data_IF_366632104134
#
_entry.id   IF_366632104134
#
_cell.length_a   1.000
_cell.length_b   1.000
_cell.length_c   1.000
_cell.angle_alpha   90.00
_cell.angle_beta   90.00
_cell.angle_gamma   90.00
#
_symmetry.space_group_name_H-M   'P 1'
#
loop_
_entity.id
_entity.type
_entity.pdbx_description
1 polymer ?
#
# COMPACT_ATOMS: atom_id res chain seq x y z
N UNK A 1 24.00 15.02 10.15
CA UNK A 1 24.96 14.33 10.34
C UNK A 1 24.41 12.93 11.62
N UNK A 2 23.74 13.42 12.76
CA UNK A 2 23.26 12.29 13.70
C UNK A 2 22.62 11.48 12.86
N UNK A 3 21.39 11.90 12.33
CA UNK A 3 20.28 10.77 11.44
C UNK A 3 20.88 9.87 10.81
N UNK A 4 22.00 10.42 10.25
CA UNK A 4 22.11 9.38 9.24
C UNK A 4 22.78 7.97 9.80
N UNK A 5 23.32 8.13 10.97
CA UNK A 5 23.59 7.74 11.53
C UNK A 5 23.10 6.09 12.16
N UNK A 6 21.70 6.82 12.99
CA UNK A 6 20.96 5.92 13.20
C UNK A 6 20.23 5.71 12.01
N UNK A 7 19.91 5.95 11.03
CA UNK A 7 19.52 5.87 10.02
C UNK A 7 20.00 4.51 8.77
N UNK A 8 21.46 4.64 8.66
CA UNK A 8 22.34 3.11 8.71
C UNK A 8 21.93 2.25 9.65
N UNK A 9 22.48 2.58 10.57
CA UNK A 9 22.33 1.31 11.62
C UNK A 9 20.88 0.49 11.74
N UNK A 10 19.68 1.42 11.47
CA UNK A 10 18.52 1.13 11.50
C UNK A 10 18.54 -0.14 9.92
N UNK A 11 18.33 0.51 9.15
CA UNK A 11 18.66 -0.50 7.95
C UNK A 11 19.63 -1.48 7.89
N UNK A 12 21.11 -1.60 8.33
CA UNK A 12 21.38 -2.97 8.43
C UNK A 12 20.67 -3.70 9.11
N UNK A 13 20.04 -3.13 10.47
CA UNK A 13 19.00 -4.25 11.51
C UNK A 13 18.17 -4.69 10.81
N UNK A 14 17.52 -3.94 9.81
CA UNK A 14 16.72 -4.45 8.81
C UNK A 14 16.84 -6.04 7.71
N UNK A 15 17.98 -5.42 6.99
CA UNK A 15 18.45 -6.20 6.01
C UNK A 15 19.78 -7.60 6.61
N UNK A 16 19.61 -7.60 7.97
CA UNK A 16 20.41 -8.77 8.36
C UNK A 16 19.74 -9.99 8.83
N UNK A 17 20.38 -11.27 8.11
CA UNK A 17 19.54 -12.58 7.76
C UNK A 17 18.61 -13.06 9.10
N UNK A 18 18.52 -12.15 10.58
CA UNK A 18 17.96 -12.61 11.45
C UNK A 18 16.42 -12.14 11.81
N UNK A 19 16.52 -10.30 10.74
CA UNK A 19 15.20 -10.44 10.59
C UNK A 19 14.84 -10.55 9.08
N UNK A 20 15.39 -9.94 8.49
CA UNK A 20 15.48 -10.33 7.13
C UNK A 20 14.35 -9.50 6.36
N UNK A 21 13.50 -8.77 7.01
CA UNK A 21 12.78 -7.42 6.84
C UNK A 21 12.85 -7.01 5.40
N UNK A 22 14.28 -6.61 5.16
CA UNK A 22 14.67 -5.52 3.77
C UNK A 22 15.49 -6.96 2.69
N UNK A 23 15.46 -7.17 1.89
CA UNK A 23 16.36 -8.29 1.01
C UNK A 23 16.30 -7.59 -0.11
N UNK A 24 15.54 -6.50 -1.02
CA UNK A 24 16.08 -5.85 -2.08
C UNK A 24 17.08 -4.79 -1.55
N UNK A 25 18.68 -5.12 -2.28
CA UNK A 25 19.70 -3.68 -2.24
C UNK A 25 18.52 -2.68 -2.59
N UNK A 26 18.16 -2.82 -3.65
CA UNK A 26 17.15 -1.41 -3.83
C UNK A 26 16.25 -0.65 -2.79
N UNK A 27 15.19 -1.05 -2.40
CA UNK A 27 14.82 -0.94 -1.06
C UNK A 27 15.88 -0.83 0.01
N UNK A 28 16.77 -1.60 0.39
CA UNK A 28 18.03 -1.03 1.75
C UNK A 28 18.35 0.12 1.15
N UNK A 29 18.82 1.01 -0.14
CA UNK A 29 19.60 1.86 -0.59
C UNK A 29 18.20 2.92 -0.37
N UNK A 30 16.99 2.72 -0.92
CA UNK A 30 15.92 3.81 -0.59
C UNK A 30 15.77 4.43 0.57
N UNK A 31 15.82 3.07 1.49
CA UNK A 31 15.61 3.60 2.92
C UNK A 31 16.30 4.35 3.57
N UNK A 32 17.98 4.06 3.10
CA UNK A 32 19.01 4.78 3.75
C UNK A 32 19.05 6.20 2.93
N UNK A 33 17.93 6.66 2.11
CA UNK A 33 18.43 7.90 1.66
C UNK A 33 17.32 8.58 2.19
N UNK A 34 16.06 7.98 2.70
CA UNK A 34 14.37 8.86 2.84
C UNK A 34 15.08 9.36 4.35
N UNK A 35 15.06 10.45 4.70
CA UNK A 35 14.70 10.91 6.37
C UNK A 35 13.84 10.68 6.80
N UNK A 36 13.82 9.48 7.47
CA UNK A 36 11.95 9.41 8.33
C UNK A 36 11.91 9.98 9.40
N UNK A 37 12.64 11.00 9.83
CA UNK A 37 12.46 12.26 10.86
C UNK A 37 11.78 13.23 10.19
N UNK A 38 11.49 13.25 9.02
CA UNK A 38 10.85 14.40 8.01
C UNK A 38 9.82 14.07 8.27
N UNK A 39 8.82 12.60 8.40
CA UNK A 39 7.63 12.59 8.40
C UNK A 39 6.79 11.55 10.01
N UNK A 40 7.71 12.12 10.74
CA UNK A 40 7.55 11.84 12.14
C UNK A 40 7.99 12.58 13.12
N UNK A 41 7.63 14.09 13.94
CA UNK A 41 7.92 14.56 15.28
C UNK A 41 8.59 13.52 16.58
N UNK A 42 9.80 12.70 16.31
CA UNK A 42 9.85 11.63 17.11
C UNK A 42 11.68 11.53 17.31
N UNK A 43 12.53 12.62 16.72
CA UNK A 43 14.01 13.00 16.22
C UNK A 43 14.38 11.32 16.29
N UNK A 44 15.13 10.93 17.49
CA UNK A 44 16.22 9.42 17.05
C UNK A 44 15.17 8.07 17.10
N UNK A 45 13.99 8.12 17.74
CA UNK A 45 12.79 7.05 17.95
C UNK A 45 12.02 7.16 16.22
N UNK A 46 12.17 8.26 15.44
CA UNK A 46 12.24 7.79 14.45
C UNK A 46 12.57 6.15 13.23
N UNK A 47 14.00 6.10 14.21
CA UNK A 47 14.54 5.07 13.51
C UNK A 47 14.86 3.81 13.86
N UNK A 48 13.78 3.55 15.29
CA UNK A 48 13.37 2.36 15.51
C UNK A 48 12.35 1.38 15.29
N UNK A 49 12.72 0.65 14.78
CA UNK A 49 11.80 -0.87 14.65
C UNK A 49 10.15 -0.80 15.10
N UNK A 50 9.66 0.34 14.96
CA UNK A 50 8.43 0.39 15.67
C UNK A 50 7.54 0.82 15.04
N UNK A 51 5.97 0.76 14.82
CA UNK A 51 5.25 2.09 13.95
C UNK A 51 4.74 2.97 15.10
N UNK A 52 4.64 3.99 14.93
CA UNK A 52 4.38 5.28 15.98
C UNK A 52 3.51 5.97 15.36
N UNK A 53 2.77 7.54 15.99
CA UNK A 53 1.42 7.74 15.26
C UNK A 53 2.45 9.30 15.32
N UNK A 54 1.36 9.70 14.05
CA UNK A 54 1.54 11.36 14.05
C UNK A 54 0.29 11.82 13.49
N UNK A 55 0.02 12.91 14.40
CA UNK A 55 -1.11 13.26 14.03
C UNK A 55 -3.00 12.85 14.32
N UNK A 56 -2.61 11.84 14.96
CA UNK A 56 -3.95 10.42 14.98
C UNK A 56 -3.17 9.56 13.55
N UNK A 57 -2.55 9.80 12.99
CA UNK A 57 -2.08 8.68 12.09
C UNK A 57 -1.38 8.04 12.05
N UNK A 58 -1.41 5.92 12.09
CA UNK A 58 -0.51 5.16 12.11
C UNK A 58 0.88 5.47 11.64
N UNK A 59 2.01 5.31 11.70
CA UNK A 59 3.05 5.28 11.01
C UNK A 59 3.72 3.68 11.37
N UNK A 60 3.48 3.41 9.94
CA UNK A 60 4.19 1.92 9.50
C UNK A 60 5.54 1.82 10.25
N UNK A 61 5.88 0.45 10.99
CA UNK A 61 7.27 0.17 10.88
C UNK A 61 8.34 -0.02 10.41
N UNK A 62 9.33 0.16 10.24
CA UNK A 62 10.34 0.69 8.73
C UNK A 62 10.41 -1.09 8.64
N UNK A 63 10.49 -2.05 9.38
CA UNK A 63 10.65 -3.47 9.16
C UNK A 63 9.10 -3.37 8.31
N UNK A 64 7.63 -3.37 8.38
CA UNK A 64 6.65 -3.10 7.51
C UNK A 64 7.08 -2.35 6.40
N UNK A 65 7.14 -1.30 6.46
CA UNK A 65 7.58 -0.90 5.10
C UNK A 65 8.71 -1.48 3.96
N UNK A 66 9.48 -2.01 4.83
CA UNK A 66 10.52 -2.42 3.63
C UNK A 66 9.80 -4.14 3.18
N UNK A 67 8.65 -4.78 3.92
CA UNK A 67 8.44 -6.11 3.38
C UNK A 67 7.75 -5.45 2.62
N UNK A 68 6.44 -4.41 2.70
CA UNK A 68 5.95 -3.61 1.70
C UNK A 68 6.77 -3.87 0.13
N UNK A 69 7.87 -2.63 0.31
CA UNK A 69 8.39 -2.88 -1.13
C UNK A 69 9.09 -3.51 -1.79
N UNK A 70 9.53 -4.70 -0.98
CA UNK A 70 10.41 -6.04 -1.47
C UNK A 70 9.21 -6.51 -2.12
N UNK A 71 7.80 -6.74 -1.25
CA UNK A 71 6.90 -7.40 -1.94
C UNK A 71 6.41 -6.84 -2.99
N UNK A 72 6.04 -5.50 -3.59
CA UNK A 72 5.90 -4.64 -4.68
C UNK A 72 6.85 -5.38 -5.82
N UNK A 73 8.05 -5.17 -5.78
CA UNK A 73 9.30 -5.34 -6.34
C UNK A 73 9.43 -4.32 -7.23
N UNK A 74 9.32 -3.10 -7.20
CA UNK A 74 9.19 -1.96 -8.32
C UNK A 74 10.66 -1.43 -8.55
N UNK A 75 10.82 -1.18 -10.29
CA UNK A 75 11.83 -1.23 -10.68
C UNK A 75 11.68 0.31 -11.35
N UNK A 76 12.76 0.55 -12.00
CA UNK A 76 13.12 1.78 -12.43
C UNK A 76 12.38 2.22 -13.36
N UNK A 77 11.59 3.09 -13.77
CA UNK A 77 10.60 3.67 -14.81
C UNK A 77 9.01 3.03 -14.48
N UNK A 78 8.97 2.25 -12.99
CA UNK A 78 7.37 1.86 -12.55
C UNK A 78 6.16 3.24 -12.63
N UNK A 79 5.47 2.96 -12.79
CA UNK A 79 4.46 4.13 -12.14
C UNK A 79 3.86 3.20 -11.51
N UNK A 80 3.80 4.20 -9.91
CA UNK A 80 3.48 3.58 -8.84
C UNK A 80 2.08 4.29 -8.28
N UNK A 81 0.98 3.26 -7.85
CA UNK A 81 -0.29 4.27 -6.95
C UNK A 81 0.06 3.28 -5.32
N UNK A 82 0.07 4.47 -4.43
CA UNK A 82 -0.13 4.30 -2.96
C UNK A 82 -1.18 4.30 -2.50
N UNK A 83 -2.05 3.59 -2.20
CA UNK A 83 -3.39 3.37 -1.59
C UNK A 83 -3.17 3.52 0.09
N UNK A 84 -3.99 4.84 0.62
CA UNK A 84 -3.20 4.78 1.93
C UNK A 84 -1.94 5.67 2.13
N UNK A 85 -1.98 6.91 1.67
CA UNK A 85 -1.20 7.97 2.03
C UNK A 85 -0.35 8.00 3.27
N UNK A 86 -1.15 7.68 4.41
CA UNK A 86 -0.62 7.84 5.39
C UNK A 86 0.11 9.29 5.80
N UNK A 87 1.19 8.96 6.53
CA UNK A 87 2.44 10.39 6.47
C UNK A 87 3.29 10.62 5.89
N UNK A 88 3.73 10.21 4.39
CA UNK A 88 3.68 9.86 3.16
C UNK A 88 5.19 8.90 3.42
N UNK A 89 5.60 8.59 3.74
CA UNK A 89 7.11 7.64 4.50
C UNK A 89 7.36 6.99 3.35
N UNK A 90 6.39 5.83 3.27
CA UNK A 90 6.26 4.40 1.94
C UNK A 90 6.45 4.93 0.88
N UNK A 91 5.59 6.51 -0.07
CA UNK A 91 5.51 7.18 -1.11
C UNK A 91 6.67 7.38 -1.31
N UNK A 92 7.60 8.17 -0.64
CA UNK A 92 8.74 8.76 -0.53
C UNK A 92 9.70 7.32 -0.56
N UNK A 93 10.13 6.47 -0.20
CA UNK A 93 10.92 5.14 -0.21
C UNK A 93 10.41 4.78 -1.34
N UNK A 94 9.52 4.60 -2.60
CA UNK A 94 9.24 4.57 -3.41
C UNK A 94 9.47 5.22 -4.77
N UNK A 95 10.17 6.65 -4.33
CA UNK A 95 9.80 7.68 -5.09
C UNK A 95 11.75 7.53 -5.53
N UNK A 96 12.43 7.10 -3.86
CA UNK A 96 13.77 6.79 -4.72
C UNK A 96 14.10 5.42 -5.55
N UNK A 97 12.89 5.04 -5.77
CA UNK A 97 13.45 3.71 -6.75
C UNK A 97 12.81 3.56 -7.67
N UNK A 98 11.30 4.87 -8.23
CA UNK A 98 11.11 4.90 -9.09
C UNK A 98 11.43 6.31 -9.90
N UNK A 99 11.70 6.96 -9.53
CA UNK A 99 11.70 8.61 -9.22
C UNK A 99 10.32 9.41 -8.90
N UNK A 100 10.01 10.80 -8.33
CA UNK A 100 9.11 11.11 -7.66
C UNK A 100 7.83 11.09 -8.53
N UNK A 101 8.60 11.67 -9.77
CA UNK A 101 7.17 11.82 -10.57
C UNK A 101 6.00 10.72 -11.02
N UNK A 102 6.45 9.82 -11.09
CA UNK A 102 6.16 8.42 -10.87
C UNK A 102 5.39 8.07 -10.13
N UNK A 103 5.44 8.31 -8.59
CA UNK A 103 4.51 7.92 -7.56
C UNK A 103 3.30 8.61 -7.48
N UNK A 104 2.81 8.12 -7.30
CA UNK A 104 0.39 8.66 -6.85
C UNK A 104 0.47 8.12 -5.73
N UNK A 105 -0.10 8.88 -4.73
CA UNK A 105 -0.74 8.32 -3.29
C UNK A 105 -2.04 9.39 -2.83
N UNK A 106 -2.61 7.95 -2.79
CA UNK A 106 -4.50 8.63 -2.28
C UNK A 106 -4.43 8.49 -0.98
N UNK A 107 -5.44 9.28 0.05
CA UNK A 107 -6.03 8.70 0.89
C UNK A 107 -7.39 9.38 1.16
N UNK A 108 -7.86 9.10 1.91
CA UNK A 108 -9.37 9.30 2.05
C UNK A 108 -9.92 10.32 3.32
N UNK A 109 -8.69 10.38 3.89
CA UNK A 109 -8.58 11.63 5.16
C UNK A 109 -7.87 12.62 4.48
N UNK A 110 -8.72 14.11 4.34
CA UNK A 110 -8.01 15.12 3.84
C UNK A 110 -6.55 15.91 4.45
N UNK A 111 -6.76 15.74 5.86
CA UNK A 111 -5.55 16.17 6.75
C UNK A 111 -4.48 14.86 6.67
N UNK A 112 -4.97 14.24 6.43
CA UNK A 112 -3.66 12.95 6.01
C UNK A 112 -3.29 13.08 4.57
N UNK A 113 -3.77 13.79 3.72
CA UNK A 113 -2.98 14.56 2.56
C UNK A 113 -2.55 15.65 2.79
N UNK A 114 -2.87 16.56 3.48
CA UNK A 114 -2.33 17.82 3.81
C UNK A 114 -1.17 17.52 4.37
N UNK A 115 -0.54 16.50 5.64
CA UNK A 115 0.62 16.05 6.39
C UNK A 115 1.29 15.23 5.59
N UNK A 116 1.22 14.67 4.83
CA UNK A 116 1.52 13.39 3.80
C UNK A 116 2.44 14.76 2.64
N UNK A 117 1.53 15.73 1.75
CA UNK A 117 2.30 16.69 0.92
C UNK A 117 3.21 17.44 1.49
N UNK A 118 2.81 18.31 3.15
CA UNK A 118 4.21 18.41 3.64
C UNK A 118 5.72 17.75 3.64
N UNK A 119 5.42 17.12 4.84
CA UNK A 119 6.43 16.18 4.82
C UNK A 119 6.96 15.84 3.46
N UNK A 120 6.34 15.17 2.90
CA UNK A 120 7.09 15.13 0.75
C UNK A 120 7.99 15.77 0.98
N UNK A 121 7.30 17.35 0.76
CA UNK A 121 7.68 18.34 -0.05
C UNK A 121 8.77 18.96 1.23
N UNK A 122 8.70 18.56 2.67
CA UNK A 122 10.00 18.86 3.65
C UNK A 122 11.09 17.91 3.30
N UNK A 123 10.82 16.47 3.11
CA UNK A 123 11.61 15.67 2.71
C UNK A 123 12.24 15.79 0.99
N UNK A 124 12.06 16.59 0.47
CA UNK A 124 12.59 17.23 -1.05
C UNK A 124 12.07 15.85 -1.68
N UNK A 125 10.67 15.53 -1.78
CA UNK A 125 9.89 14.32 -2.68
C UNK A 125 8.69 15.13 -3.02
N UNK A 126 8.47 16.72 -3.37
CA UNK A 126 7.28 17.28 -3.41
C UNK A 126 6.85 16.75 -4.74
N UNK A 127 7.38 16.07 -5.62
CA UNK A 127 6.91 15.38 -6.88
C UNK A 127 5.65 14.83 -7.01
N UNK A 128 5.70 14.03 -5.73
CA UNK A 128 5.20 13.09 -5.16
C UNK A 128 3.60 13.18 -5.43
N UNK A 129 2.70 12.85 -6.38
CA UNK A 129 1.21 13.24 -6.12
C UNK A 129 0.19 13.10 -5.73
N UNK A 130 -0.10 13.20 -4.04
CA UNK A 130 -0.61 12.42 -3.07
C UNK A 130 -2.37 13.39 -3.65
N UNK A 131 -3.42 12.82 -3.71
CA UNK A 131 -4.60 13.26 -3.23
C UNK A 131 -5.81 12.89 -2.56
N UNK A 132 -6.62 13.68 -1.92
CA UNK A 132 -7.66 12.97 -1.28
C UNK A 132 -9.17 12.24 -2.09
N UNK A 133 -9.56 11.14 -1.94
CA UNK A 133 -10.16 10.01 -2.58
C UNK A 133 -10.66 9.07 -1.82
N UNK A 134 -11.53 8.19 -2.07
CA UNK A 134 -12.22 6.58 -1.94
C UNK A 134 -11.03 5.72 -2.48
N UNK A 135 -9.67 5.49 -1.70
CA UNK A 135 -8.72 4.70 -2.21
C UNK A 135 -9.00 3.18 -2.78
N UNK A 136 -10.46 2.55 -2.66
CA UNK A 136 -10.73 1.90 -2.98
C UNK A 136 -11.25 1.78 -4.70
N UNK A 137 -11.56 3.15 -5.05
CA UNK A 137 -11.93 3.34 -6.44
C UNK A 137 -10.22 3.59 -7.47
N UNK A 138 -9.22 3.73 -6.60
CA UNK A 138 -8.21 3.96 -7.16
C UNK A 138 -7.82 5.47 -7.34
N UNK A 139 -7.19 5.41 -8.74
CA UNK A 139 -6.48 6.61 -9.13
C UNK A 139 -6.46 6.63 -11.24
N UNK A 140 -7.79 6.31 -11.57
CA UNK A 140 -7.94 5.92 -13.03
C UNK A 140 -7.56 7.08 -13.94
N UNK A 141 -7.44 8.42 -13.65
CA UNK A 141 -6.99 9.63 -14.22
C UNK A 141 -5.48 9.26 -14.58
N UNK A 142 -4.78 8.40 -13.98
CA UNK A 142 -3.44 8.42 -14.34
C UNK A 142 -2.86 7.13 -14.40
N UNK A 143 -4.12 6.07 -14.41
CA UNK A 143 -3.79 4.82 -14.77
C UNK A 143 -3.24 4.58 -16.26
N UNK A 144 -2.44 3.48 -16.34
CA UNK A 144 -2.56 2.23 -16.04
C UNK A 144 -1.19 2.57 -14.62
N UNK A 145 -1.22 1.87 -13.78
CA UNK A 145 0.08 1.55 -12.72
C UNK A 145 0.88 0.50 -13.15
N UNK A 146 1.47 0.17 -13.09
CA UNK A 146 2.89 -0.80 -12.93
C UNK A 146 2.85 -1.43 -11.54
N UNK A 147 2.47 -0.85 -10.47
CA UNK A 147 2.83 -1.38 -9.37
C UNK A 147 2.09 -0.51 -8.00
N UNK A 148 1.08 -1.63 -7.63
CA UNK A 148 -0.16 -0.64 -6.45
C UNK A 148 -0.02 -1.51 -5.38
N UNK A 149 0.56 -0.27 -4.08
CA UNK A 149 0.70 -1.06 -3.13
C UNK A 149 -0.41 -0.57 -1.79
N UNK A 150 -1.39 -1.46 -1.43
CA UNK A 150 -2.28 -1.07 -0.69
C UNK A 150 -1.82 -0.82 0.65
N UNK A 151 -2.15 -0.17 1.70
CA UNK A 151 -1.85 -0.17 3.11
C UNK A 151 -2.86 -0.08 3.74
N UNK A 152 -3.84 -1.30 3.40
CA UNK A 152 -5.00 -0.59 4.27
C UNK A 152 -5.25 -2.33 4.01
N UNK A 153 -5.90 -3.11 4.93
CA UNK A 153 -6.56 -4.47 4.83
C UNK A 153 -7.41 -4.69 3.97
N UNK A 154 -7.89 -5.86 3.81
CA UNK A 154 -9.32 -6.22 2.46
C UNK A 154 -9.05 -7.73 2.43
N UNK A 155 -10.35 -8.23 2.33
CA UNK A 155 -10.46 -10.13 2.40
C UNK A 155 -10.43 -10.07 0.06
N UNK A 156 -11.01 -9.20 0.45
CA UNK A 156 -9.99 -9.39 -1.95
C UNK A 156 -10.03 -8.20 -1.70
N UNK A 157 -9.04 -7.88 -2.69
CA UNK A 157 -8.17 -6.93 -3.52
C UNK A 157 -9.65 -5.94 -4.17
N UNK A 158 -9.53 -4.89 -3.94
CA UNK A 158 -10.71 -4.04 -4.85
C UNK A 158 -10.51 -4.21 -6.64
N UNK A 159 -11.54 -4.58 -6.68
CA UNK A 159 -11.81 -5.06 -8.31
C UNK A 159 -11.08 -3.58 -9.41
N UNK A 160 -11.40 -2.53 -8.47
CA UNK A 160 -11.10 -1.51 -9.46
C UNK A 160 -9.64 -0.90 -9.42
N UNK A 161 -8.64 -1.03 -8.64
CA UNK A 161 -7.28 -1.37 -8.47
C UNK A 161 -7.24 -2.24 -9.58
N UNK A 162 -7.32 -3.87 -9.51
CA UNK A 162 -6.86 -4.96 -10.38
C UNK A 162 -6.69 -4.00 -12.07
N UNK A 163 -8.28 -3.82 -12.46
CA UNK A 163 -8.82 -2.86 -13.54
C UNK A 163 -7.61 -1.72 -13.93
N UNK A 164 -6.60 -1.14 -12.94
CA UNK A 164 -5.67 -0.38 -12.91
C UNK A 164 -4.22 -0.66 -13.40
N UNK A 165 -4.15 -1.74 -13.24
CA UNK A 165 -3.07 -2.01 -13.07
C UNK A 165 -2.85 -2.43 -15.13
N UNK A 166 -1.43 -2.11 -15.28
CA UNK A 166 -0.45 -1.85 -16.50
C UNK A 166 -0.43 -3.72 -16.76
N UNK A 167 -0.34 -4.41 -17.89
CA UNK A 167 -0.04 -5.42 -18.76
C UNK A 167 1.17 -6.26 -17.30
N UNK A 168 1.24 -7.54 -16.82
CA UNK A 168 2.38 -8.01 -15.99
C UNK A 168 2.27 -7.06 -14.64
N UNK A 169 1.37 -6.15 -14.23
CA UNK A 169 1.45 -5.17 -13.46
C UNK A 169 1.28 -6.09 -12.33
N UNK A 170 2.00 -5.39 -11.15
CA UNK A 170 1.78 -6.07 -9.60
C UNK A 170 0.85 -5.66 -8.49
N UNK A 171 0.18 -5.89 -8.07
CA UNK A 171 -0.84 -5.41 -6.53
C UNK A 171 -0.10 -6.20 -5.28
N UNK A 172 -0.09 -5.45 -4.42
CA UNK A 172 0.00 -5.74 -3.03
C UNK A 172 -0.85 -5.01 -2.39
N UNK A 173 -0.82 -6.08 -1.36
CA UNK A 173 -2.30 -5.72 0.14
C UNK A 173 -2.20 -6.60 0.64
N UNK A 174 -2.60 -5.90 2.20
CA UNK A 174 -2.58 -7.30 3.31
C UNK A 174 -4.14 -7.72 3.12
N UNK A 175 -4.43 -9.20 3.02
CA UNK A 175 -5.51 -9.73 2.73
C UNK A 175 -5.91 -10.17 3.79
N UNK A 176 -7.13 -10.39 4.95
CA UNK A 176 -7.68 -10.90 5.14
C UNK A 176 -8.08 -9.85 6.35
N UNK A 177 -8.51 -10.11 7.67
CA UNK A 177 -9.34 -9.35 8.66
C UNK A 177 -8.67 -9.31 9.64
N UNK A 178 -9.28 -10.91 10.75
CA UNK A 178 -8.35 -10.31 12.07
C UNK A 178 -7.09 -11.10 11.77
N UNK A 179 -6.83 -12.17 11.06
CA UNK A 179 -5.66 -13.00 10.15
C UNK A 179 -4.85 -12.68 8.91
N UNK A 180 -4.32 -11.48 9.00
CA UNK A 180 -3.83 -11.13 8.00
C UNK A 180 -2.38 -11.43 7.39
N UNK A 181 -2.24 -11.48 5.91
CA UNK A 181 -1.35 -11.69 5.68
C UNK A 181 -1.14 -11.03 4.17
N UNK A 182 0.47 -10.85 3.99
CA UNK A 182 0.52 -10.32 2.51
C UNK A 182 0.58 -10.35 1.68
N UNK A 183 -0.15 -10.36 0.75
CA UNK A 183 -0.17 -11.06 -0.69
C UNK A 183 -0.08 -10.35 -1.66
N UNK A 184 0.94 -10.27 -2.81
CA UNK A 184 0.98 -10.27 -4.27
C UNK A 184 0.04 -10.70 -5.38
N UNK A 185 -0.38 -10.05 -6.43
CA UNK A 185 -1.18 -10.28 -7.04
C UNK A 185 -0.68 -9.90 -8.55
N UNK A 186 -0.47 -10.83 -9.33
CA UNK A 186 -0.53 -10.56 -11.03
C UNK A 186 -1.21 -11.11 -11.59
N UNK A 187 -1.62 -10.62 -13.18
CA UNK A 187 -2.64 -11.49 -13.53
C UNK A 187 -3.77 -11.73 -13.07
N UNK A 188 -4.01 -10.74 -11.96
CA UNK A 188 -5.40 -11.37 -11.29
C UNK A 188 -5.19 -12.45 -10.46
N UNK A 189 -3.89 -12.87 -10.62
CA UNK A 189 -4.11 -14.21 -9.93
C UNK A 189 -3.27 -14.25 -8.89
N UNK A 190 -3.11 -15.14 -7.44
CA UNK A 190 -2.24 -14.72 -6.36
C UNK A 190 -0.77 -14.73 -6.81
N UNK A 191 0.07 -13.90 -6.97
CA UNK A 191 1.25 -14.46 -7.68
C UNK A 191 2.37 -14.93 -6.50
N UNK A 192 2.63 -14.09 -4.47
CA UNK A 192 3.18 -15.09 -3.72
C UNK A 192 2.48 -14.47 -2.46
N UNK A 193 2.18 -14.84 -1.59
CA UNK A 193 2.11 -14.84 -0.20
C UNK A 193 3.36 -14.81 0.67
N UNK A 194 3.16 -13.78 1.55
CA UNK A 194 4.21 -13.30 2.68
C UNK A 194 4.43 -13.54 3.94
N UNK A 195 4.61 -13.40 5.00
CA UNK A 195 4.34 -13.45 6.09
C UNK A 195 3.20 -12.50 7.00
N UNK A 196 2.73 -12.68 8.52
CA UNK A 196 1.87 -12.06 8.89
C UNK A 196 2.30 -10.65 8.95
N UNK A 197 0.94 -9.72 8.73
CA UNK A 197 0.69 -8.50 9.32
C UNK A 197 -0.26 -7.82 9.96
N UNK A 198 -0.46 -6.61 9.99
CA UNK A 198 -1.42 -6.19 10.48
C UNK A 198 -1.81 -4.59 10.49
N UNK A 199 -3.23 -4.62 9.69
CA UNK A 199 -3.41 -2.96 9.14
C UNK A 199 -4.92 -2.43 9.49
N UNK A 200 -5.38 -1.50 9.66
CA UNK A 200 -6.79 -1.36 9.92
C UNK A 200 -7.24 -1.48 8.58
N UNK A 201 -8.54 -2.02 8.05
CA UNK A 201 -9.48 -2.18 6.82
C UNK A 201 -9.39 -0.91 5.76
N UNK A 202 -9.56 -1.44 4.63
CA UNK A 202 -9.66 -0.38 3.49
C UNK A 202 -11.13 0.25 3.45
N UNK A 203 -11.03 1.23 4.51
CA UNK A 203 -12.61 2.15 4.41
C UNK A 203 -12.99 2.41 3.02
N UNK A 204 -14.35 2.62 2.66
CA UNK A 204 -14.74 3.52 1.32
C UNK A 204 -15.64 4.40 2.03
N UNK A 205 -15.70 5.55 1.33
CA UNK A 205 -16.72 6.56 1.42
C UNK A 205 -18.26 6.08 2.53
N UNK A 206 -18.25 7.17 3.48
CA UNK A 206 -19.42 7.34 4.42
C UNK A 206 -18.96 5.88 5.49
N UNK A 207 -18.01 5.10 5.32
CA UNK A 207 -17.17 4.19 6.39
C UNK A 207 -16.69 5.42 7.58
N UNK A 208 -16.96 4.27 9.00
CA UNK A 208 -15.94 4.94 9.77
C UNK A 208 -15.14 3.41 10.21
N UNK A 209 -14.17 3.65 10.85
CA UNK A 209 -13.33 2.86 11.52
C UNK A 209 -13.77 1.76 12.33
N UNK A 210 -15.10 2.31 13.36
CA UNK A 210 -15.39 2.47 14.45
C UNK A 210 -17.12 0.74 13.90
N UNK A 211 -17.59 1.15 12.65
CA UNK A 211 -18.49 0.66 12.62
C UNK A 211 -18.81 -0.58 11.58
N UNK A 212 -17.77 -1.30 11.93
CA UNK A 212 -17.17 -2.88 11.38
C UNK A 212 -18.39 -3.78 11.62
N UNK A 213 -19.44 -4.12 11.93
CA UNK A 213 -20.39 -4.45 12.07
C UNK A 213 -20.33 -5.97 11.96
N UNK A 214 -19.52 -6.51 11.21
CA UNK A 214 -19.71 -8.41 10.35
C UNK A 214 -18.31 -8.35 9.91
N UNK A 215 -16.84 -7.85 10.18
CA UNK A 215 -16.17 -8.26 9.97
C UNK A 215 -15.42 -8.12 8.27
N UNK A 216 -16.25 -7.66 7.75
CA UNK A 216 -16.26 -7.09 6.27
C UNK A 216 -16.99 -5.91 6.02
N UNK A 217 -16.35 -5.00 4.87
CA UNK A 217 -17.05 -3.55 4.72
C UNK A 217 -18.16 -3.70 3.45
N UNK A 218 -19.01 -2.71 3.50
CA UNK A 218 -19.70 -2.53 2.66
C UNK A 218 -19.82 -2.59 1.39
N UNK A 219 -18.63 -2.21 0.58
CA UNK A 219 -17.83 -2.74 -0.63
C UNK A 219 -17.78 -4.11 -0.66
N UNK A 220 -17.22 -4.63 0.42
CA UNK A 220 -16.99 -6.15 -0.07
C UNK A 220 -18.07 -7.15 -0.09
N UNK A 221 -18.99 -6.70 0.39
CA UNK A 221 -20.66 -7.44 0.19
C UNK A 221 -21.08 -7.08 -0.80
N UNK A 222 -20.85 -5.51 -1.43
CA UNK A 222 -21.10 -4.97 -2.92
C UNK A 222 -20.90 -6.24 -3.92
N UNK A 223 -19.55 -6.30 -3.95
CA UNK A 223 -18.43 -6.46 -4.75
C UNK A 223 -18.69 -8.07 -5.11
N UNK A 224 -19.24 -8.98 -3.83
CA UNK A 224 -19.40 -10.13 -3.86
C UNK A 224 -20.80 -10.40 -4.46
N UNK A 225 -21.92 -10.04 -3.92
CA UNK A 225 -23.70 -9.92 -4.60
C UNK A 225 -23.26 -9.65 -6.11
N UNK A 226 -22.16 -8.68 -6.24
CA UNK A 226 -22.07 -8.55 -7.86
C UNK A 226 -21.57 -9.44 -8.61
N UNK A 227 -20.42 -10.20 -7.89
CA UNK A 227 -19.82 -11.53 -8.87
C UNK A 227 -20.46 -12.86 -8.66
N UNK A 228 -21.84 -12.80 -7.62
CA UNK A 228 -22.50 -14.14 -7.22
C UNK A 228 -23.62 -13.74 -8.61
N UNK A 229 -24.15 -12.26 -8.82
CA UNK A 229 -25.41 -12.18 -9.81
C UNK A 229 -24.90 -12.54 -11.06
N UNK A 230 -22.98 -12.36 -11.36
CA UNK A 230 -22.88 -12.85 -12.93
C UNK A 230 -22.33 -14.40 -12.79
N UNK A 231 -22.00 -14.90 -11.93
CA UNK A 231 -21.91 -15.94 -11.62
C UNK A 231 -23.24 -16.99 -12.13
N UNK A 232 -24.15 -16.70 -11.49
CA UNK A 232 -25.72 -16.99 -11.56
C UNK A 232 -26.46 -16.98 -13.31
N UNK A 233 -25.70 -16.10 -13.91
CA UNK A 233 -26.20 -16.29 -15.42
C UNK A 233 -25.61 -16.37 -16.46
N UNK A 234 -24.12 -17.21 -15.94
CA UNK A 234 -23.70 -18.56 -16.72
C UNK A 234 -24.06 -19.42 -16.70
N UNK A 235 -24.87 -19.87 -15.80
CA UNK A 235 -25.54 -21.23 -16.00
C UNK A 235 -26.70 -21.03 -16.96
N UNK A 236 -27.24 -20.47 -17.34
CA UNK A 236 -28.77 -20.43 -18.20
C UNK A 236 -28.52 -20.65 -19.86
N UNK A 237 -27.36 -21.07 -20.33
CA UNK A 237 -27.10 -21.10 -21.60
C UNK A 237 -26.50 -22.38 -21.39
N UNK A 238 -27.22 -23.57 -21.50
CA UNK A 238 -27.00 -24.99 -22.76
C UNK A 238 -28.06 -25.67 -21.99
N UNK A 239 -29.11 -25.73 -22.87
CA UNK A 239 -30.23 -26.66 -22.67
C UNK A 239 -30.94 -25.94 -24.00
N UNK A 240 -30.50 -26.62 -25.21
CA UNK A 240 -31.03 -26.81 -26.41
C UNK A 240 -31.37 -27.98 -27.18
N UNK A 241 -32.62 -28.98 -26.73
CA UNK A 241 -32.91 -29.52 -27.16
C UNK A 241 -32.16 -30.52 -28.42
N UNK A 242 -31.91 -31.64 -28.42
CA UNK A 242 -31.76 -32.60 -29.50
C UNK A 242 -32.96 -33.05 -29.73
N UNK A 243 -33.97 -32.96 -31.11
CA UNK A 243 -34.33 -33.78 -31.88
C UNK A 243 -33.75 -34.28 -33.16
#
# INVERSE_FOLDING_TARGET
MEFAAFRAEMVDSLAHDTKAAVQAQSTARAMREVPRHEFVEEGRRAYTDQSLEHRGTRVLAPSTVGRLVDALAPAEDDDVLVVGAGVGYTAAVLAEIVGAERVHAVDIDRQVVYDARSNLADAGYGDVLVDCRDGARGFPEYAPFDRVLVEAAAVDPPAALLDQLADGGRLVYPEGTTDQRLVAIEDRETASVHGPVAFAPLLVDGEQASALEQNRTVREDRERAAKEAQSRKGWEQDWIDWE
#
